data_IF_371443438205
#
_entry.id   IF_371443438205
#
_cell.length_a   1.000
_cell.length_b   1.000
_cell.length_c   1.000
_cell.angle_alpha   90.00
_cell.angle_beta   90.00
_cell.angle_gamma   90.00
#
_symmetry.space_group_name_H-M   'P 1'
#
loop_
_entity.id
_entity.type
_entity.pdbx_description
1 polymer ?
#
# COMPACT_ATOMS: atom_id res chain seq x y z
N UNK A 1 3.90 17.74 10.10
CA UNK A 1 4.54 18.13 8.94
C UNK A 1 4.68 16.22 8.00
N UNK A 2 4.39 16.21 7.02
CA UNK A 2 4.69 14.58 5.84
C UNK A 2 5.79 14.57 5.10
N UNK A 3 6.31 13.25 4.72
CA UNK A 3 7.86 13.21 3.39
C UNK A 3 6.79 11.99 3.26
N UNK A 4 7.79 11.78 1.79
CA UNK A 4 7.69 10.43 0.87
C UNK A 4 8.47 9.88 0.14
N UNK A 5 9.05 8.89 0.64
CA UNK A 5 10.36 8.24 -0.35
C UNK A 5 9.49 7.58 -1.38
N UNK A 6 10.06 7.81 -2.83
CA UNK A 6 9.11 7.98 -3.95
C UNK A 6 9.98 6.81 -4.86
N UNK A 7 9.82 6.23 -5.34
CA UNK A 7 10.27 4.75 -6.36
C UNK A 7 9.75 5.72 -7.75
N UNK A 8 10.53 5.52 -8.98
CA UNK A 8 10.18 6.12 -10.32
C UNK A 8 10.48 4.94 -10.64
N UNK A 9 9.53 4.23 -11.55
CA UNK A 9 9.92 3.30 -12.94
C UNK A 9 10.01 3.93 -14.19
N UNK A 10 9.93 2.87 -14.72
CA UNK A 10 9.89 2.99 -16.40
C UNK A 10 8.46 4.30 -16.72
N UNK A 11 7.64 3.66 -16.48
CA UNK A 11 5.73 4.69 -16.66
C UNK A 11 5.20 4.81 -15.27
N UNK A 12 5.92 4.34 -14.42
CA UNK A 12 4.60 4.35 -13.08
C UNK A 12 5.77 5.08 -11.79
N UNK A 13 4.90 5.60 -11.26
CA UNK A 13 5.48 6.35 -9.79
C UNK A 13 4.84 5.36 -9.04
N UNK A 14 5.63 5.47 -7.60
CA UNK A 14 5.22 4.53 -6.44
C UNK A 14 5.88 5.68 -5.06
N UNK A 15 4.77 5.46 -4.65
CA UNK A 15 4.68 6.41 -3.39
C UNK A 15 5.21 5.06 -2.24
N UNK A 16 6.29 4.70 -2.06
CA UNK A 16 7.14 3.38 -1.37
C UNK A 16 6.99 3.98 -0.09
N UNK A 17 7.35 4.76 0.92
CA UNK A 17 7.21 5.45 2.53
C UNK A 17 6.33 6.21 1.99
N UNK A 18 5.80 6.84 3.00
CA UNK A 18 5.10 7.79 3.72
C UNK A 18 4.95 7.75 5.01
N UNK A 19 5.90 9.16 5.53
CA UNK A 19 5.90 9.33 6.86
C UNK A 19 5.10 10.33 7.20
N UNK A 20 4.24 10.17 8.36
CA UNK A 20 3.14 11.26 8.43
C UNK A 20 3.11 11.85 9.89
N UNK A 21 2.77 12.79 10.46
CA UNK A 21 2.33 13.33 11.35
C UNK A 21 1.01 13.26 11.93
N UNK A 22 1.15 11.79 12.37
CA UNK A 22 -0.73 11.48 12.54
C UNK A 22 -1.12 12.56 13.39
N UNK A 23 -1.27 13.46 14.02
CA UNK A 23 -1.86 15.01 14.79
C UNK A 23 -3.10 15.34 13.43
N UNK A 24 -2.48 15.63 11.96
CA UNK A 24 -2.50 16.09 11.10
C UNK A 24 -3.36 15.24 10.25
N UNK A 25 -3.26 14.00 9.84
CA UNK A 25 -3.80 13.55 9.38
C UNK A 25 -5.58 13.33 9.17
N UNK A 26 -6.17 13.27 10.43
CA UNK A 26 -7.80 13.50 10.27
C UNK A 26 -8.04 14.78 10.17
N UNK A 27 -7.23 16.14 10.97
CA UNK A 27 -7.76 16.91 11.31
C UNK A 27 -7.32 18.07 9.29
N UNK A 28 -6.13 17.62 9.32
CA UNK A 28 -5.96 18.26 7.75
C UNK A 28 -5.87 17.43 6.39
N UNK A 29 -6.27 16.11 6.60
CA UNK A 29 -6.24 15.31 5.18
C UNK A 29 -4.61 15.01 5.15
N UNK A 30 -4.04 15.38 5.92
CA UNK A 30 -2.42 14.84 5.41
C UNK A 30 -2.05 13.98 4.32
N UNK A 31 -2.55 12.90 5.18
CA UNK A 31 -2.23 11.19 4.03
C UNK A 31 -2.62 11.85 2.53
N UNK A 32 -4.11 12.61 2.44
CA UNK A 32 -4.17 12.79 1.42
C UNK A 32 -3.91 14.04 0.55
N UNK A 33 -2.83 14.75 1.18
CA UNK A 33 -2.14 15.90 0.40
C UNK A 33 -0.91 15.13 0.14
N UNK A 34 0.03 14.01 0.83
CA UNK A 34 0.90 13.36 0.45
C UNK A 34 0.43 12.82 -0.79
N UNK A 35 -0.78 12.10 -0.98
CA UNK A 35 -1.02 11.56 -1.97
C UNK A 35 -1.02 12.46 -2.93
N UNK A 36 -1.78 13.59 -3.12
CA UNK A 36 -1.68 14.43 -4.09
C UNK A 36 -0.46 14.87 -4.84
N UNK A 37 0.72 15.02 -4.04
CA UNK A 37 1.61 15.90 -4.12
C UNK A 37 2.60 14.51 -5.24
N UNK A 38 2.57 12.97 -4.20
CA UNK A 38 3.00 12.17 -5.60
C UNK A 38 1.92 12.17 -6.73
N UNK A 39 0.80 12.22 -7.26
CA UNK A 39 0.12 12.86 -8.34
C UNK A 39 0.81 13.43 -9.53
N UNK A 40 1.06 14.85 -8.58
CA UNK A 40 1.29 16.12 -9.10
C UNK A 40 3.19 15.74 -9.71
N UNK A 41 3.45 15.07 -8.89
CA UNK A 41 5.03 14.40 -9.19
C UNK A 41 5.02 13.89 -10.63
N UNK A 42 4.48 12.55 -10.49
CA UNK A 42 4.14 11.87 -11.47
C UNK A 42 3.80 12.28 -12.87
N UNK A 43 2.67 13.27 -12.93
CA UNK A 43 2.38 14.29 -13.97
C UNK A 43 3.46 14.93 -14.45
N UNK A 44 3.93 15.98 -13.69
CA UNK A 44 5.39 16.50 -14.35
C UNK A 44 6.64 15.73 -14.33
N UNK A 45 6.83 13.92 -14.03
CA UNK A 45 7.60 13.60 -14.87
C UNK A 45 7.38 12.84 -16.31
N UNK A 46 5.73 13.29 -16.55
CA UNK A 46 5.24 12.38 -17.90
C UNK A 46 4.69 11.09 -17.58
N UNK A 47 4.47 10.87 -16.60
CA UNK A 47 4.19 9.13 -15.88
C UNK A 47 3.16 9.30 -16.19
N UNK A 48 2.69 7.68 -17.22
CA UNK A 48 1.60 7.17 -17.33
C UNK A 48 0.69 6.99 -16.03
N UNK A 49 0.71 5.95 -15.03
CA UNK A 49 0.68 5.47 -13.90
C UNK A 49 1.15 5.97 -12.32
N UNK A 50 0.24 5.71 -11.48
CA UNK A 50 0.65 5.61 -10.21
C UNK A 50 0.50 4.32 -9.27
N UNK A 51 1.07 3.67 -8.70
CA UNK A 51 0.61 2.68 -7.93
C UNK A 51 0.82 3.09 -6.33
N UNK A 52 -0.17 2.95 -5.70
CA UNK A 52 -0.03 2.88 -4.13
C UNK A 52 -0.47 2.46 -3.33
N UNK A 53 0.06 1.27 -3.66
CA UNK A 53 0.55 0.12 -2.64
C UNK A 53 -0.93 -0.26 -2.42
N UNK A 54 -1.03 -1.37 -1.20
CA UNK A 54 -2.11 -2.03 -0.61
C UNK A 54 -2.42 -1.04 0.59
N UNK A 55 -4.00 -1.50 1.14
CA UNK A 55 -4.52 -0.90 1.39
C UNK A 55 -5.13 0.31 1.79
N UNK A 56 -5.66 1.55 2.32
CA UNK A 56 -6.11 2.79 2.24
C UNK A 56 -7.23 2.93 1.46
N UNK A 57 -8.05 1.89 1.28
CA UNK A 57 -8.71 2.14 -0.70
C UNK A 57 -9.61 3.39 -0.89
N UNK A 58 -10.35 3.63 0.82
CA UNK A 58 -11.26 4.66 0.60
C UNK A 58 -10.47 5.86 0.15
N UNK A 59 -9.06 6.66 0.95
CA UNK A 59 -8.52 7.35 0.38
C UNK A 59 -8.03 7.20 -1.45
N UNK A 60 -7.71 6.50 -1.77
CA UNK A 60 -6.80 6.30 -2.79
C UNK A 60 -8.01 5.76 -3.92
N UNK A 61 -9.01 5.92 -3.68
CA UNK A 61 -10.01 5.98 -4.67
C UNK A 61 -10.55 7.28 -5.26
N UNK A 62 -10.37 8.15 -4.01
CA UNK A 62 -10.76 9.54 -4.10
C UNK A 62 -9.60 9.96 -5.30
N UNK A 63 -8.92 9.52 -5.60
CA UNK A 63 -7.81 9.84 -6.45
C UNK A 63 -7.91 8.85 -7.96
N UNK A 64 -8.95 8.47 -8.44
CA UNK A 64 -9.53 7.43 -9.61
C UNK A 64 -8.56 6.00 -9.30
N UNK A 65 -7.90 5.27 -7.98
CA UNK A 65 -7.39 4.76 -8.00
C UNK A 65 -8.60 2.92 -8.02
N UNK A 66 -7.70 2.25 -8.85
CA UNK A 66 -8.49 0.77 -8.92
C UNK A 66 -7.83 -0.28 -8.34
N UNK A 67 -8.17 -1.00 -7.41
CA UNK A 67 -7.60 -1.43 -7.20
C UNK A 67 -7.50 -2.92 -7.98
N UNK A 68 -6.29 -3.59 -7.98
CA UNK A 68 -5.81 -4.54 -8.09
C UNK A 68 -5.86 -5.80 -7.26
N UNK A 69 -6.43 -6.93 -8.06
CA UNK A 69 -6.55 -7.79 -7.18
C UNK A 69 -4.75 -8.70 -6.82
N UNK A 70 -4.60 -9.16 -6.04
CA UNK A 70 -3.37 -9.83 -5.53
C UNK A 70 -3.59 -11.13 -6.00
N UNK A 71 -2.20 -11.63 -6.08
CA UNK A 71 -2.74 -13.31 -5.81
C UNK A 71 -1.10 -13.20 -5.12
N UNK A 72 -0.81 -14.43 -4.06
CA UNK A 72 0.17 -15.03 -3.45
C UNK A 72 0.39 -16.31 -3.73
N UNK A 73 1.11 -16.36 -4.45
CA UNK A 73 1.49 -17.96 -4.63
C UNK A 73 3.08 -18.85 -3.59
N UNK A 74 2.67 -19.78 -3.10
CA UNK A 74 3.53 -20.20 -1.95
C UNK A 74 3.81 -21.59 -2.06
N UNK A 75 4.96 -22.07 -1.96
CA UNK A 75 5.63 -23.11 -2.55
C UNK A 75 6.41 -23.82 -0.94
N UNK A 76 5.87 -24.71 -0.67
CA UNK A 76 6.63 -25.35 0.71
C UNK A 76 7.59 -25.93 0.27
N UNK A 77 8.87 -26.00 1.14
CA UNK A 77 9.61 -27.20 1.00
C UNK A 77 9.52 -28.53 2.42
N UNK A 78 9.09 -27.67 3.69
CA UNK A 78 8.49 -28.16 4.48
C UNK A 78 7.08 -28.13 4.68
N UNK A 79 6.71 -29.53 4.37
CA UNK A 79 5.27 -29.06 4.53
C UNK A 79 4.93 -29.21 6.04
N UNK A 80 5.32 -30.11 6.75
CA UNK A 80 5.08 -30.26 8.41
C UNK A 80 4.98 -29.17 8.86
N UNK A 81 6.63 -27.90 8.54
CA UNK A 81 6.22 -26.90 9.31
C UNK A 81 5.16 -25.89 8.78
N UNK A 82 4.63 -26.01 7.61
CA UNK A 82 3.46 -25.44 7.10
C UNK A 82 2.46 -25.88 7.97
N UNK A 83 1.93 -26.84 8.24
CA UNK A 83 1.17 -27.48 8.68
C UNK A 83 0.93 -27.32 10.21
N UNK A 84 2.17 -27.08 10.98
CA UNK A 84 1.95 -26.59 11.93
C UNK A 84 1.83 -25.11 12.41
N UNK A 85 2.37 -24.44 11.07
CA UNK A 85 2.03 -22.58 11.27
C UNK A 85 0.79 -22.25 10.89
N UNK A 86 0.10 -23.12 9.96
CA UNK A 86 -1.66 -23.57 9.95
C UNK A 86 -2.53 -23.89 11.05
N UNK A 87 -1.80 -24.90 11.41
CA UNK A 87 -2.37 -25.43 13.19
C UNK A 87 -2.74 -24.31 14.49
N UNK A 88 -1.04 -23.74 14.63
CA UNK A 88 -1.20 -22.38 15.23
C UNK A 88 -1.51 -21.14 15.06
N UNK A 89 -1.97 -21.10 13.45
CA UNK A 89 -2.58 -20.01 13.28
C UNK A 89 -4.32 -20.08 13.90
N UNK A 90 -5.02 -21.34 13.57
CA UNK A 90 -5.95 -21.94 13.78
C UNK A 90 -6.36 -21.44 15.82
N UNK A 91 -5.07 -22.30 16.32
CA UNK A 91 -5.59 -22.23 17.66
C UNK A 91 -5.24 -20.65 17.98
N UNK A 92 -4.90 -20.07 17.66
CA UNK A 92 -4.36 -18.27 18.66
C UNK A 92 -5.41 -17.36 17.68
N UNK A 93 -6.84 -17.85 16.40
CA UNK A 93 -8.03 -17.49 16.23
C UNK A 93 -7.68 -16.16 15.07
N UNK A 94 -6.76 -15.85 15.03
CA UNK A 94 -5.59 -15.24 14.28
C UNK A 94 -5.89 -15.39 12.59
N UNK A 95 -6.81 -15.00 12.27
CA UNK A 95 -7.74 -14.70 10.70
C UNK A 95 -8.70 -15.42 10.63
N UNK A 96 -10.30 -15.26 11.43
CA UNK A 96 -11.27 -15.29 10.96
C UNK A 96 -11.47 -13.50 10.25
N UNK A 97 -12.22 -13.60 9.60
CA UNK A 97 -12.75 -12.44 8.17
C UNK A 97 -13.38 -11.24 9.24
#
# INVERSE_FOLDING_TARGET
>A
MGVGACFRGIDTYCPMVIGLDYEYVRSRGLYRQCLRAAFLRARALGLARVSLGMGAGDQKRRFGARPLRGHVYVQAEDHYALDVLAQIKAELGVGAP
#
